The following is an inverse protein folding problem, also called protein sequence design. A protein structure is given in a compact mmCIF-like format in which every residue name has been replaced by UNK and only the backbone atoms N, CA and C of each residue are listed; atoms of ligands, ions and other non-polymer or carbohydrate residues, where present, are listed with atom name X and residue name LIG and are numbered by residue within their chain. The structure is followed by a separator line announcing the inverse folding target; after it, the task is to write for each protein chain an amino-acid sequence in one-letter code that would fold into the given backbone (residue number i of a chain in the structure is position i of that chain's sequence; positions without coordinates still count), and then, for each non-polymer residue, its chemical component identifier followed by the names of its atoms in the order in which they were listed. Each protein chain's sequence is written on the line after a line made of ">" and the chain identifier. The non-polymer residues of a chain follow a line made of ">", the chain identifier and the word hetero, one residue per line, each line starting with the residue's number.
data_IF_342553797725
#
_entry.id   IF_342553797725
#
_cell.length_a   1.000
_cell.length_b   1.000
_cell.length_c   1.000
_cell.angle_alpha   90.00
_cell.angle_beta   90.00
_cell.angle_gamma   90.00
#
_symmetry.space_group_name_H-M   'P 1'
#
loop_
_entity.id
_entity.type
_entity.pdbx_description
1 polymer ?
#
# COMPACT_ATOMS: atom_id res chain seq x y z
N UNK A 1 2.38 6.39 -29.53
CA UNK A 1 1.65 6.50 -28.26
C UNK A 1 2.29 6.13 -27.01
N UNK A 2 3.37 6.56 -27.11
CA UNK A 2 4.82 6.63 -26.22
C UNK A 2 5.52 7.70 -25.90
N UNK A 3 5.28 8.14 -25.09
CA UNK A 3 5.88 9.12 -24.32
C UNK A 3 6.06 10.10 -22.40
N UNK A 4 5.14 9.03 -21.92
CA UNK A 4 5.40 9.71 -19.92
C UNK A 4 4.98 8.34 -19.36
N UNK A 5 5.92 7.50 -19.36
CA UNK A 5 5.90 6.50 -17.93
C UNK A 5 5.43 7.63 -16.96
N UNK A 6 5.85 9.36 -16.57
CA UNK A 6 5.24 9.45 -15.37
C UNK A 6 4.15 9.93 -15.55
N UNK A 7 3.15 9.53 -16.42
CA UNK A 7 1.78 10.19 -16.88
C UNK A 7 0.98 8.50 -16.42
N UNK A 8 1.72 7.15 -16.62
CA UNK A 8 0.93 6.37 -16.17
C UNK A 8 1.30 6.23 -14.47
N UNK A 9 2.31 6.33 -13.95
CA UNK A 9 3.26 6.07 -12.54
C UNK A 9 1.91 7.24 -12.19
N UNK A 10 1.79 8.50 -12.29
CA UNK A 10 1.52 9.59 -11.85
C UNK A 10 -0.09 9.36 -11.73
N UNK A 11 -0.50 8.82 -13.27
CA UNK A 11 -2.57 9.07 -12.80
C UNK A 11 -2.34 7.25 -11.65
N UNK A 12 -1.81 6.27 -11.71
CA UNK A 12 -1.89 5.05 -10.93
C UNK A 12 -1.78 5.88 -9.27
N UNK A 13 -1.03 6.90 -9.04
CA UNK A 13 -0.80 7.21 -7.61
C UNK A 13 -1.54 8.49 -7.66
N UNK A 14 -2.20 9.36 -8.65
CA UNK A 14 -3.70 10.25 -8.33
C UNK A 14 -5.05 9.33 -8.12
N UNK A 15 -4.98 7.87 -8.70
CA UNK A 15 -6.22 7.27 -8.48
C UNK A 15 -6.06 6.98 -6.79
N UNK A 16 -4.90 5.98 -6.65
CA UNK A 16 -4.51 5.74 -5.22
C UNK A 16 -5.31 6.65 -3.97
N UNK A 17 -4.27 8.16 -4.47
CA UNK A 17 -5.05 9.09 -3.28
C UNK A 17 -6.49 9.29 -3.50
N UNK A 18 -7.20 9.60 -4.69
CA UNK A 18 -8.56 9.41 -4.76
C UNK A 18 -8.88 8.56 -4.00
N UNK A 19 -9.07 7.54 -3.87
CA UNK A 19 -9.31 5.69 -2.85
C UNK A 19 -9.35 5.92 -1.46
N UNK A 20 -8.05 6.89 -1.99
CA UNK A 20 -7.98 7.17 0.23
C UNK A 20 -8.63 8.00 0.53
N UNK A 21 -8.12 9.55 0.04
CA UNK A 21 -8.46 10.67 0.87
C UNK A 21 -10.31 11.31 0.05
N UNK A 22 -10.83 10.61 -0.97
CA UNK A 22 -12.46 10.73 -0.80
C UNK A 22 -13.69 10.20 -0.02
N UNK A 23 -14.45 10.61 0.30
CA UNK A 23 -15.52 10.18 0.96
C UNK A 23 -16.32 9.75 -0.38
N UNK A 24 -16.49 8.58 -0.45
CA UNK A 24 -17.48 7.97 -1.15
C UNK A 24 -18.85 8.20 -1.21
N UNK A 25 -19.39 8.58 0.35
CA UNK A 25 -21.01 8.76 0.38
C UNK A 25 -20.93 10.27 -0.22
N UNK A 26 -20.19 11.47 0.35
CA UNK A 26 -20.56 13.07 0.21
C UNK A 26 -19.52 13.19 -1.06
N UNK A 27 -18.36 12.18 -1.61
CA UNK A 27 -17.67 13.36 -2.56
C UNK A 27 -17.02 14.21 -2.41
N UNK A 28 -16.57 13.66 -0.46
CA UNK A 28 -15.73 15.12 -0.41
C UNK A 28 -14.13 14.41 -0.01
N UNK A 29 -13.29 15.17 -0.34
CA UNK A 29 -12.11 15.16 0.27
C UNK A 29 -12.13 15.11 1.93
N UNK A 30 -12.12 14.01 2.47
CA UNK A 30 -11.30 14.55 3.50
C UNK A 30 -10.10 13.87 4.13
N UNK A 31 -9.32 14.71 4.58
CA UNK A 31 -8.09 15.01 4.79
C UNK A 31 -7.51 13.98 6.76
N UNK A 32 -8.27 14.54 7.35
CA UNK A 32 -8.52 13.96 8.55
C UNK A 32 -9.30 13.01 9.40
N UNK A 33 -8.77 12.20 10.45
CA UNK A 33 -9.76 11.13 10.78
C UNK A 33 -9.50 10.87 12.44
N UNK A 34 -10.68 10.80 12.67
CA UNK A 34 -10.53 10.83 14.39
C UNK A 34 -9.58 9.26 14.96
N UNK A 35 -8.80 9.14 15.69
CA UNK A 35 -8.26 7.63 15.97
C UNK A 35 -8.37 8.14 17.70
N UNK A 36 -8.52 6.35 17.82
CA UNK A 36 -8.87 6.09 19.35
C UNK A 36 -9.53 5.27 19.71
N UNK A 37 -10.11 4.70 21.21
CA UNK A 37 -10.99 3.11 21.23
C UNK A 37 -12.22 4.01 21.13
N UNK A 38 -13.46 4.26 20.57
CA UNK A 38 -14.58 4.75 20.82
C UNK A 38 -15.43 3.74 21.20
N UNK A 39 -16.61 4.04 22.18
CA UNK A 39 -16.76 3.34 23.14
C UNK A 39 -18.56 3.42 22.07
N UNK A 40 -19.26 4.48 21.94
CA UNK A 40 -20.47 5.07 21.82
C UNK A 40 -19.91 5.98 20.01
N UNK A 41 -19.64 4.65 19.16
CA UNK A 41 -19.85 5.03 17.46
C UNK A 41 -21.65 5.02 16.88
N UNK A 42 -21.65 6.94 16.64
CA UNK A 42 -22.94 6.58 15.41
C UNK A 42 -22.83 6.56 14.12
N UNK A 43 -22.98 5.20 13.58
CA UNK A 43 -22.92 5.25 12.01
C UNK A 43 -23.78 6.03 10.47
N UNK A 44 -24.92 7.20 11.31
CA UNK A 44 -25.29 7.43 10.89
C UNK A 44 -24.96 8.64 10.36
N UNK A 45 -24.42 9.24 11.24
CA UNK A 45 -23.63 10.55 11.59
C UNK A 45 -21.86 10.62 11.29
N UNK A 46 -21.56 9.54 11.55
CA UNK A 46 -19.92 9.06 11.87
C UNK A 46 -19.08 9.75 12.04
N UNK A 47 -19.96 10.10 13.93
CA UNK A 47 -19.27 10.70 14.84
C UNK A 47 -19.37 9.58 16.07
N UNK A 48 -17.93 9.77 16.81
CA UNK A 48 -17.49 9.00 18.05
C UNK A 48 -18.36 10.87 19.11
N UNK A 49 -18.96 10.18 20.16
CA UNK A 49 -19.96 10.38 21.07
C UNK A 49 -18.62 10.31 21.77
N UNK A 50 -18.05 9.16 22.93
CA UNK A 50 -17.24 8.77 23.83
C UNK A 50 -16.44 7.85 23.25
N UNK A 51 -15.47 7.84 23.90
CA UNK A 51 -14.27 6.75 23.80
C UNK A 51 -12.66 7.50 24.70
N UNK A 52 -12.12 6.84 24.61
CA UNK A 52 -10.71 7.09 24.94
C UNK A 52 -9.81 7.39 24.16
N UNK A 53 -8.73 8.34 24.09
CA UNK A 53 -7.46 8.78 23.85
C UNK A 53 -7.85 9.44 22.15
N UNK A 54 -8.93 9.66 22.06
CA UNK A 54 -9.47 10.21 20.99
C UNK A 54 -8.69 11.62 20.34
N UNK A 55 -8.16 11.25 19.40
CA UNK A 55 -7.12 12.06 18.76
C UNK A 55 -7.50 12.54 16.95
N UNK A 56 -7.20 13.71 16.79
CA UNK A 56 -7.29 13.99 15.18
C UNK A 56 -5.98 13.81 14.77
N UNK A 57 -5.79 12.77 13.74
CA UNK A 57 -5.07 13.02 13.05
C UNK A 57 -4.86 13.08 11.31
N UNK A 58 -4.17 13.96 10.93
CA UNK A 58 -3.62 13.92 9.53
C UNK A 58 -4.13 12.60 8.41
N UNK A 59 -4.87 12.01 7.68
CA UNK A 59 -5.11 10.64 7.29
C UNK A 59 -4.03 10.16 6.44
N UNK A 60 -2.38 10.96 6.14
CA UNK A 60 -1.44 10.72 5.42
C UNK A 60 -0.83 9.62 6.66
N UNK A 61 -0.81 9.89 8.00
CA UNK A 61 0.09 9.12 8.82
C UNK A 61 -0.58 7.51 9.13
N UNK A 62 -1.48 7.21 8.67
CA UNK A 62 -2.04 5.82 8.72
C UNK A 62 -1.42 5.59 7.24
N UNK A 63 -0.51 6.03 6.52
CA UNK A 63 -0.37 5.28 5.42
C UNK A 63 1.32 5.32 5.29
N UNK A 64 1.62 5.96 6.49
CA UNK A 64 3.41 5.90 6.41
C UNK A 64 3.69 5.30 8.05
N UNK A 65 3.98 4.25 7.44
CA UNK A 65 4.79 3.07 8.19
C UNK A 65 6.49 2.28 7.38
N UNK A 66 7.19 3.33 7.81
CA UNK A 66 8.42 3.23 7.54
C UNK A 66 9.01 1.69 7.86
N UNK A 67 8.82 1.48 8.60
CA UNK A 67 9.18 -0.18 8.91
C UNK A 67 8.66 -1.43 8.23
N UNK A 68 7.47 -1.69 7.89
CA UNK A 68 6.67 -1.93 7.25
C UNK A 68 7.17 -1.88 5.59
N UNK A 69 7.11 -0.55 5.13
CA UNK A 69 7.74 -0.33 3.68
C UNK A 69 9.19 -1.01 3.68
N UNK A 70 10.02 -0.97 4.83
CA UNK A 70 11.77 -1.22 4.47
C UNK A 70 11.77 -2.62 4.61
N UNK A 71 10.57 -3.13 5.39
CA UNK A 71 10.61 -4.72 5.32
C UNK A 71 10.19 -5.52 4.16
N UNK A 72 9.19 -5.08 3.68
CA UNK A 72 8.67 -5.90 2.21
C UNK A 72 9.24 -4.99 1.55
N UNK A 73 10.15 -4.03 1.05
CA UNK A 73 11.26 -3.56 0.05
C UNK A 73 12.30 -4.55 -0.09
N UNK A 74 12.45 -4.52 1.65
CA UNK A 74 13.69 -5.47 1.66
C UNK A 74 14.01 -6.67 0.96
N UNK A 75 12.33 -7.81 1.65
CA UNK A 75 12.28 -8.95 0.83
C UNK A 75 12.37 -9.11 -0.40
N UNK A 76 11.65 -8.30 -1.28
CA UNK A 76 11.31 -7.95 -2.85
C UNK A 76 13.04 -7.56 -3.34
N UNK A 77 13.78 -6.83 -2.88
CA UNK A 77 14.97 -6.32 -3.31
C UNK A 77 15.79 -7.79 -3.34
N UNK A 78 16.39 -8.58 -2.25
CA UNK A 78 16.62 -9.50 -1.79
C UNK A 78 16.21 -10.63 -2.49
N UNK A 79 14.88 -11.12 -2.78
CA UNK A 79 14.14 -12.08 -3.53
C UNK A 79 14.53 -11.91 -5.42
N UNK A 80 14.38 -10.62 -6.13
CA UNK A 80 14.43 -10.51 -7.08
C UNK A 80 15.71 -9.65 -7.80
N UNK A 81 16.83 -9.11 -7.29
CA UNK A 81 17.72 -8.81 -7.67
C UNK A 81 18.66 -9.53 -7.74
N UNK A 82 19.28 -9.62 -9.03
CA UNK A 82 19.61 -10.80 -9.52
C UNK A 82 21.23 -9.58 -10.61
N UNK A 83 22.48 -10.20 -9.96
CA UNK A 83 23.62 -9.44 -10.65
C UNK A 83 23.61 -9.38 -12.72
N UNK A 84 23.05 -10.55 -13.06
CA UNK A 84 23.22 -11.15 -14.59
C UNK A 84 21.59 -11.50 -14.83
N UNK A 85 21.44 -10.83 -16.27
CA UNK A 85 20.21 -11.36 -16.86
C UNK A 85 19.39 -10.06 -17.84
N UNK A 86 18.59 -10.48 -18.59
CA UNK A 86 17.20 -9.54 -18.52
C UNK A 86 16.47 -9.04 -17.49
N UNK A 87 17.09 -7.17 -18.04
CA UNK A 87 16.02 -6.35 -16.44
C UNK A 87 15.01 -6.44 -16.49
N UNK A 88 13.86 -6.34 -18.09
CA UNK A 88 12.66 -6.39 -17.81
C UNK A 88 11.92 -7.41 -16.85
N UNK A 89 13.04 -9.23 -17.25
CA UNK A 89 12.40 -10.14 -16.87
C UNK A 89 12.82 -9.89 -15.07
N UNK A 90 14.10 -8.98 -14.92
CA UNK A 90 14.17 -8.71 -13.39
C UNK A 90 12.92 -7.69 -13.07
N UNK A 91 12.51 -7.09 -13.43
CA UNK A 91 11.12 -6.32 -13.15
C UNK A 91 10.27 -6.58 -12.28
N UNK A 92 10.09 -7.76 -13.94
CA UNK A 92 8.77 -8.80 -13.97
C UNK A 92 8.42 -9.26 -12.84
N UNK A 93 9.69 -10.13 -12.57
CA UNK A 93 9.94 -11.03 -10.98
C UNK A 93 9.56 -10.36 -10.02
N UNK A 94 10.64 -8.97 -9.87
CA UNK A 94 10.57 -7.99 -8.73
C UNK A 94 9.32 -8.14 -8.87
N UNK A 95 8.33 -7.59 -9.44
CA UNK A 95 6.83 -7.40 -9.08
C UNK A 95 5.83 -8.19 -8.38
N UNK A 96 5.85 -9.26 -9.13
CA UNK A 96 5.73 -10.79 -8.42
C UNK A 96 5.87 -11.05 -6.76
N UNK A 97 7.24 -11.00 -6.56
CA UNK A 97 8.27 -10.96 -5.29
C UNK A 97 7.35 -9.58 -4.38
N UNK A 98 7.09 -8.33 -5.01
CA UNK A 98 6.89 -7.60 -4.31
C UNK A 98 5.40 -8.07 -3.28
N UNK A 99 4.50 -8.38 -4.03
CA UNK A 99 2.77 -8.81 -3.74
C UNK A 99 2.97 -10.16 -2.59
N UNK A 100 3.98 -10.94 -2.60
CA UNK A 100 4.14 -12.31 -2.39
C UNK A 100 4.67 -11.73 -0.68
N UNK A 101 5.76 -10.48 -1.09
CA UNK A 101 6.19 -10.28 -0.02
C UNK A 101 5.29 -9.40 1.30
N UNK A 102 4.32 -8.80 0.26
CA UNK A 102 3.59 -8.05 1.15
C UNK A 102 2.53 -8.67 1.67
N UNK A 103 2.11 -10.15 1.36
CA UNK A 103 1.09 -10.77 1.99
C UNK A 103 1.52 -11.74 2.72
N UNK A 104 2.72 -12.33 2.69
CA UNK A 104 3.72 -13.05 3.63
C UNK A 104 3.78 -12.27 5.19
N UNK A 105 4.23 -11.08 5.20
CA UNK A 105 3.96 -9.97 5.99
C UNK A 105 2.73 -9.54 6.70
N UNK A 106 1.91 -10.12 5.88
CA UNK A 106 0.59 -9.55 6.12
C UNK A 106 -0.02 -10.56 7.10
N UNK A 107 0.39 -12.27 6.71
CA UNK A 107 -0.53 -13.33 7.16
C UNK A 107 0.81 -13.45 8.30
N UNK A 108 1.85 -13.41 8.29
CA UNK A 108 2.77 -12.92 10.00
C UNK A 108 2.17 -12.41 10.69
N UNK A 109 1.74 -11.27 10.22
CA UNK A 109 1.17 -10.41 11.39
C UNK A 109 -0.25 -10.07 11.91
N UNK A 110 -0.67 -11.22 11.17
CA UNK A 110 -2.42 -11.27 11.23
C UNK A 110 -2.06 -12.57 12.39
N UNK A 111 -1.43 -13.65 12.33
CA UNK A 111 -1.23 -15.00 13.14
C UNK A 111 -0.52 -14.34 14.30
N UNK A 112 0.10 -13.35 14.76
CA UNK A 112 1.11 -12.41 15.64
C UNK A 112 -0.40 -11.91 16.17
N UNK A 113 -0.85 -11.27 15.70
CA UNK A 113 -1.90 -10.41 16.93
C UNK A 113 -3.50 -11.08 16.83
N UNK A 114 -3.42 -12.30 16.02
CA UNK A 114 -5.00 -12.90 16.66
C UNK A 114 -4.37 -13.87 17.55
N UNK A 115 -3.21 -14.68 17.82
CA UNK A 115 -3.32 -15.24 18.26
C UNK A 115 -2.66 -15.14 20.02
N UNK A 116 -2.49 -13.50 20.17
CA UNK A 116 -1.98 -12.64 21.44
C UNK A 116 -3.75 -12.43 22.04
N UNK A 117 -3.11 -11.97 23.30
CA UNK A 117 -4.48 -11.42 24.15
C UNK A 117 -5.23 -10.36 23.45
N UNK A 118 -6.53 -10.62 23.52
CA UNK A 118 -7.01 -9.30 22.51
C UNK A 118 -7.22 -8.19 23.41
N UNK A 119 -6.97 -7.39 22.82
CA UNK A 119 -6.80 -6.09 23.47
C UNK A 119 -7.38 -5.00 22.05
N UNK A 120 -8.09 -4.35 22.21
CA UNK A 120 -8.70 -3.15 20.89
C UNK A 120 -8.05 -2.26 20.43
N UNK A 121 -7.08 -1.75 21.31
CA UNK A 121 -6.19 -0.97 20.44
C UNK A 121 -5.10 -1.20 19.66
N UNK A 122 -4.48 -2.73 20.74
CA UNK A 122 -3.12 -3.12 20.12
C UNK A 122 -4.20 -4.08 18.75
N UNK A 123 -5.34 -4.53 18.62
CA UNK A 123 -5.80 -5.40 17.45
C UNK A 123 -6.08 -4.06 16.14
N UNK A 124 -6.53 -2.75 16.72
CA UNK A 124 -6.64 -1.60 15.59
C UNK A 124 -4.96 -1.05 14.80
N UNK A 125 -4.18 -1.24 15.80
CA UNK A 125 -2.49 -0.72 15.41
C UNK A 125 -2.01 -2.13 14.62
N UNK A 126 -2.62 -3.27 15.02
CA UNK A 126 -2.06 -4.52 14.50
C UNK A 126 -2.68 -4.43 13.06
N UNK A 127 -3.84 -4.57 13.10
CA UNK A 127 -4.83 -4.32 11.44
C UNK A 127 -4.40 -2.97 10.42
N UNK A 128 -3.91 -2.08 10.93
CA UNK A 128 -2.94 -1.12 10.40
C UNK A 128 -2.05 -1.54 9.86
N UNK A 129 -0.73 -2.25 10.80
CA UNK A 129 0.33 -2.85 9.88
C UNK A 129 0.18 -4.20 8.60
N UNK A 130 -0.69 -5.28 9.07
CA UNK A 130 -1.08 -6.14 8.18
C UNK A 130 -1.76 -5.68 6.62
N UNK A 131 -2.24 -4.53 6.90
CA UNK A 131 -3.23 -4.09 5.68
C UNK A 131 -2.41 -3.09 5.01
N UNK A 132 -1.18 -2.42 5.92
CA UNK A 132 -0.10 -1.74 5.03
C UNK A 132 1.01 -2.52 4.43
N UNK A 133 1.21 -3.48 4.81
CA UNK A 133 2.02 -4.56 4.50
C UNK A 133 1.21 -4.88 2.79
N UNK A 134 0.17 -5.29 2.57
CA UNK A 134 -0.55 -5.86 1.60
C UNK A 134 -0.27 -4.30 0.87
N UNK A 135 -1.20 -3.36 1.16
CA UNK A 135 -0.99 -2.26 -0.31
C UNK A 135 0.23 -1.90 0.04
N UNK A 136 1.30 -1.68 0.29
CA UNK A 136 2.69 -1.97 -0.34
C UNK A 136 3.35 -2.88 -0.99
N UNK A 137 3.16 -3.86 -0.59
CA UNK A 137 3.50 -4.94 -1.94
C UNK A 137 2.85 -4.87 -2.78
N UNK A 138 1.08 -4.75 -2.82
CA UNK A 138 0.62 -4.17 -4.39
C UNK A 138 1.23 -2.64 -5.36
N UNK A 139 1.65 -1.66 -4.26
CA UNK A 139 1.97 -0.55 -4.60
C UNK A 139 3.24 -0.98 -5.72
N UNK A 140 3.90 -1.10 -4.67
CA UNK A 140 5.42 -1.75 -5.47
C UNK A 140 5.24 -2.44 -6.51
N UNK A 141 4.41 -3.67 -6.78
CA UNK A 141 4.77 -4.38 -8.16
C UNK A 141 3.79 -4.66 -9.02
N UNK A 142 2.74 -3.06 -8.52
CA UNK A 142 1.93 -2.11 -9.65
C UNK A 142 3.14 -0.92 -10.36
N UNK A 143 4.24 -0.67 -9.51
CA UNK A 143 5.29 0.34 -10.00
C UNK A 143 6.36 -0.48 -10.68
N UNK A 144 6.89 -1.72 -10.23
CA UNK A 144 7.65 -2.21 -11.00
C UNK A 144 7.27 -2.93 -12.41
N UNK A 145 6.10 -3.17 -12.48
CA UNK A 145 5.12 -3.98 -13.80
C UNK A 145 5.01 -2.97 -14.42
N UNK A 146 4.45 -1.62 -13.87
CA UNK A 146 4.35 -0.81 -15.36
C UNK A 146 5.84 0.01 -15.94
N UNK A 147 7.33 -0.43 -15.47
CA UNK A 147 7.80 0.25 -15.94
C UNK A 147 8.67 -1.13 -16.51
N UNK A 148 8.30 -2.30 -16.31
CA UNK A 148 8.81 -4.18 -16.91
C UNK A 148 7.98 -3.27 -18.48
N UNK A 149 6.80 -3.08 -18.34
CA UNK A 149 5.96 -2.96 -19.71
C UNK A 149 6.40 -1.92 -20.55
N UNK A 150 6.86 -1.10 -20.11
CA UNK A 150 7.28 0.50 -20.48
C UNK A 150 8.63 0.11 -21.72
N UNK A 151 9.34 -0.42 -20.83
CA UNK A 151 10.81 -0.89 -20.99
C UNK A 151 10.47 -2.22 -22.58
N UNK A 152 9.68 -2.82 -22.46
CA UNK A 152 9.30 -3.68 -22.99
C UNK A 152 8.37 -3.12 -24.62
N UNK A 153 7.37 -2.42 -24.16
CA UNK A 153 6.92 -1.54 -25.14
C UNK A 153 8.24 -0.78 -25.99
N UNK A 154 9.23 -0.31 -25.58
CA UNK A 154 10.51 0.19 -25.96
C UNK A 154 10.94 -0.50 -27.10
N UNK A 155 11.72 -1.99 -26.84
CA UNK A 155 12.65 -2.70 -27.30
C UNK A 155 11.53 -3.10 -28.67
N UNK A 156 10.37 -3.43 -28.19
CA UNK A 156 9.80 -4.06 -29.73
C UNK A 156 9.59 -2.84 -30.53
N UNK A 157 9.44 -1.31 -29.66
CA UNK A 157 9.53 0.04 -31.03
C UNK A 157 10.89 -0.04 -31.90
N UNK A 158 11.82 -0.04 -31.09
CA UNK A 158 13.36 -0.19 -31.85
C UNK A 158 13.55 -1.28 -32.82
N UNK A 159 13.02 -2.26 -32.35
CA UNK A 159 12.97 -3.43 -33.24
C UNK A 159 12.47 -2.87 -34.59
N UNK A 160 11.70 -2.79 -34.36
CA UNK A 160 10.72 -2.45 -35.55
C UNK A 160 10.63 -1.32 -36.44
N UNK A 161 11.84 -0.52 -36.09
CA UNK A 161 12.50 0.48 -36.77
C UNK A 161 13.61 0.32 -37.86
#
# INVERSE_FOLDING_TARGET
>A
MYRNINFRIGGILLLVIIAVFMNWRDLEFVWYQTTGTCDDYDWFTNTCYSGEKLLKQPMVLFFLDPATFFIVGGITFLGSFYTKGDKILMLERASHFAKDAGQIFAAVGAVYFFTGVFNEAQMARGFGIVFLSYLYGHIIGIILLAIANYLKTREEYEASQ
#
